data_IF_250107571852
#
_entry.id   IF_250107571852
#
_cell.length_a   1.000
_cell.length_b   1.000
_cell.length_c   1.000
_cell.angle_alpha   90.00
_cell.angle_beta   90.00
_cell.angle_gamma   90.00
#
_symmetry.space_group_name_H-M   'P 1'
#
loop_
_entity.id
_entity.type
_entity.pdbx_description
1 polymer ?
#
# COMPACT_ATOMS: atom_id res chain seq x y z
N UNK A 1 10.38 -12.84 48.98
CA UNK A 1 9.27 -13.43 50.69
C UNK A 1 9.00 -11.63 50.47
N UNK A 2 7.35 -11.64 50.60
CA UNK A 2 6.00 -12.32 50.83
C UNK A 2 5.36 -11.54 50.19
N UNK A 3 4.37 -12.09 48.65
CA UNK A 3 3.27 -12.78 48.60
C UNK A 3 2.45 -12.12 50.15
N UNK A 4 1.23 -12.01 49.45
CA UNK A 4 0.22 -12.20 48.72
C UNK A 4 -1.11 -11.29 48.76
N UNK A 5 -1.82 -11.13 48.33
CA UNK A 5 -3.67 -10.85 47.80
C UNK A 5 -4.30 -10.28 49.79
N UNK A 6 -4.92 -9.41 49.19
CA UNK A 6 -6.69 -9.74 49.39
C UNK A 6 -7.40 -8.39 48.69
N UNK A 7 -8.41 -8.93 47.63
CA UNK A 7 -8.96 -7.89 47.13
C UNK A 7 -10.31 -8.53 48.12
N UNK A 8 -11.20 -7.79 48.63
CA UNK A 8 -12.66 -7.82 49.44
C UNK A 8 -13.01 -7.07 48.42
N UNK A 9 -14.29 -7.85 47.58
CA UNK A 9 -15.64 -7.63 46.83
C UNK A 9 -16.67 -6.64 48.32
N UNK A 10 -17.17 -5.79 47.88
CA UNK A 10 -17.96 -4.85 48.60
C UNK A 10 -19.41 -6.02 48.06
N UNK A 11 -19.96 -6.41 49.38
CA UNK A 11 -21.44 -6.95 49.54
C UNK A 11 -22.23 -5.41 49.32
N UNK A 12 -23.35 -5.56 49.55
CA UNK A 12 -24.95 -4.93 48.95
C UNK A 12 -25.30 -5.00 50.54
N UNK A 13 -25.25 -3.56 51.13
CA UNK A 13 -25.77 -3.53 52.33
C UNK A 13 -25.54 -3.25 53.21
N UNK A 14 -25.07 -1.92 53.38
CA UNK A 14 -25.14 -0.87 54.45
C UNK A 14 -24.82 0.45 54.26
N UNK A 15 -25.71 1.08 54.49
CA UNK A 15 -25.53 2.83 54.52
C UNK A 15 -24.73 3.51 55.46
N UNK A 16 -23.54 3.21 55.84
CA UNK A 16 -23.08 4.13 56.02
C UNK A 16 -21.74 4.16 56.60
N UNK A 17 -21.09 5.25 56.79
CA UNK A 17 -19.71 5.65 55.73
C UNK A 17 -18.80 5.86 57.17
N UNK A 18 -18.23 5.22 57.94
CA UNK A 18 -17.02 5.94 58.98
C UNK A 18 -15.76 6.57 58.11
N UNK A 19 -15.44 7.66 57.31
CA UNK A 19 -14.29 8.07 57.42
C UNK A 19 -14.10 9.81 57.22
N UNK A 20 -13.20 10.28 57.49
CA UNK A 20 -12.70 11.99 57.78
C UNK A 20 -13.57 12.82 56.86
N UNK A 21 -14.18 13.57 57.26
CA UNK A 21 -15.17 14.69 56.58
C UNK A 21 -14.53 15.42 55.13
N UNK A 22 -14.95 15.17 54.13
CA UNK A 22 -14.31 15.39 53.38
C UNK A 22 -14.64 17.17 52.97
N UNK A 23 -13.53 18.19 52.88
CA UNK A 23 -13.52 19.23 52.78
C UNK A 23 -13.31 19.55 51.15
N UNK A 24 -14.13 20.21 50.80
CA UNK A 24 -14.58 20.75 49.06
C UNK A 24 -13.62 21.92 48.54
N UNK A 25 -13.02 21.53 47.90
CA UNK A 25 -12.25 22.29 46.09
C UNK A 25 -11.22 22.61 46.70
N UNK A 26 -10.26 21.83 46.00
CA UNK A 26 -8.94 22.17 45.42
C UNK A 26 -8.85 21.15 44.16
N UNK A 27 -8.61 21.15 43.01
CA UNK A 27 -8.74 20.38 41.65
C UNK A 27 -7.23 20.41 41.55
N UNK A 28 -6.31 19.34 42.22
CA UNK A 28 -4.69 18.74 41.95
C UNK A 28 -4.57 19.26 40.10
N UNK A 29 -4.77 19.89 39.02
CA UNK A 29 -4.51 19.88 37.81
C UNK A 29 -2.52 19.21 37.94
N UNK A 30 -2.69 18.51 37.46
CA UNK A 30 -1.41 17.74 36.76
C UNK A 30 -0.70 18.72 35.98
N UNK A 31 0.55 19.12 36.16
CA UNK A 31 1.58 20.04 35.29
C UNK A 31 1.47 19.84 33.76
N UNK A 32 1.09 18.33 33.02
CA UNK A 32 0.59 17.96 32.08
C UNK A 32 -0.28 18.41 31.18
N UNK A 33 -1.62 18.30 32.04
CA UNK A 33 -2.55 18.96 32.09
C UNK A 33 -2.89 20.24 31.82
N UNK A 34 -2.08 21.18 32.28
CA UNK A 34 -1.90 22.55 31.99
C UNK A 34 -1.44 22.69 30.86
N UNK A 35 -0.09 22.27 30.47
CA UNK A 35 0.81 22.11 29.21
C UNK A 35 -0.65 21.92 28.26
N UNK A 36 -0.98 20.42 27.97
CA UNK A 36 -2.00 20.27 27.44
C UNK A 36 -3.24 21.49 27.10
N UNK A 37 -3.94 22.40 27.96
CA UNK A 37 -5.13 22.88 27.35
C UNK A 37 -4.38 24.04 26.73
N UNK A 38 -3.08 24.24 27.12
CA UNK A 38 -2.18 25.57 26.77
C UNK A 38 -1.62 25.58 25.50
N UNK A 39 -1.36 24.37 25.27
CA UNK A 39 -1.26 23.68 23.80
C UNK A 39 -2.84 23.30 22.82
N UNK A 40 -3.72 23.29 23.45
CA UNK A 40 -5.39 23.35 22.52
C UNK A 40 -5.64 24.78 22.44
N UNK A 41 -5.20 25.56 23.36
CA UNK A 41 -5.57 27.10 23.38
C UNK A 41 -5.07 28.00 22.08
N UNK A 42 -3.95 27.27 22.11
CA UNK A 42 -2.78 28.28 21.04
C UNK A 42 -3.31 27.72 19.73
N UNK A 43 -3.67 26.27 19.30
CA UNK A 43 -4.25 25.61 18.38
C UNK A 43 -5.55 26.54 17.45
N UNK A 44 -6.07 26.39 18.38
CA UNK A 44 -7.48 27.18 18.47
C UNK A 44 -8.00 28.61 18.25
N UNK A 45 -6.42 29.11 18.89
CA UNK A 45 -6.00 31.10 18.25
C UNK A 45 -5.74 30.80 17.35
N UNK A 46 -4.73 29.80 16.88
CA UNK A 46 -4.07 29.64 15.06
C UNK A 46 -5.01 29.37 13.96
N UNK A 47 -6.24 28.47 14.43
CA UNK A 47 -7.03 28.10 13.62
C UNK A 47 -8.19 29.40 13.11
N UNK A 48 -8.52 30.07 14.29
CA UNK A 48 -9.33 31.45 14.24
C UNK A 48 -8.45 32.56 13.45
N UNK A 49 -7.37 32.77 13.21
CA UNK A 49 -6.39 33.12 12.72
C UNK A 49 -6.74 33.38 11.06
N UNK A 50 -6.64 32.22 10.84
CA UNK A 50 -6.53 31.50 9.33
C UNK A 50 -8.08 31.82 9.02
N UNK A 51 -9.17 31.92 9.65
CA UNK A 51 -10.51 32.42 8.87
C UNK A 51 -11.00 33.46 8.74
N UNK A 52 -10.22 34.96 9.67
CA UNK A 52 -10.44 36.43 9.46
C UNK A 52 -9.84 36.65 8.72
N UNK A 53 -9.19 36.33 7.03
CA UNK A 53 -8.71 37.06 6.21
C UNK A 53 -9.34 36.46 4.76
N UNK A 54 -10.11 36.63 4.46
CA UNK A 54 -11.27 36.69 3.30
C UNK A 54 -11.29 37.80 2.72
N UNK A 55 -10.54 38.31 1.66
CA UNK A 55 -10.43 39.61 0.52
C UNK A 55 -10.16 39.30 -0.43
N UNK A 56 -9.31 38.94 -1.13
CA UNK A 56 -8.85 38.93 -2.78
C UNK A 56 -8.92 37.51 -3.30
N UNK A 57 -9.50 37.54 -4.89
CA UNK A 57 -9.40 36.26 -5.30
C UNK A 57 -8.27 36.57 -6.10
N UNK A 58 -7.26 35.65 -5.43
CA UNK A 58 -5.99 35.31 -6.22
C UNK A 58 -5.97 34.02 -6.83
N UNK A 59 -6.70 33.92 -8.43
CA UNK A 59 -6.11 32.87 -8.75
C UNK A 59 -4.76 32.04 -8.16
N UNK A 60 -4.60 31.21 -7.45
CA UNK A 60 -3.05 30.20 -7.66
C UNK A 60 -2.65 29.84 -8.56
N UNK A 61 -1.19 30.34 -8.51
CA UNK A 61 -0.07 30.09 -10.07
C UNK A 61 0.01 28.67 -10.18
N UNK A 62 -0.13 28.14 -11.33
CA UNK A 62 0.11 27.15 -11.52
C UNK A 62 0.86 26.38 -10.94
N UNK A 63 1.03 25.11 -10.05
CA UNK A 63 1.67 24.07 -9.22
C UNK A 63 2.94 24.01 -9.29
N UNK A 64 3.45 23.68 -8.24
CA UNK A 64 5.60 23.16 -8.08
C UNK A 64 5.77 22.43 -9.01
N UNK A 65 6.55 22.90 -10.17
CA UNK A 65 7.18 21.80 -10.19
C UNK A 65 7.09 21.05 -11.77
N UNK A 66 7.86 20.84 -13.00
CA UNK A 66 7.64 20.41 -14.52
C UNK A 66 7.49 19.08 -13.88
N UNK A 67 6.56 18.06 -14.40
CA UNK A 67 6.64 16.56 -13.92
C UNK A 67 8.19 16.14 -14.05
N UNK A 68 8.68 15.54 -12.96
CA UNK A 68 10.15 14.51 -12.72
C UNK A 68 10.43 14.23 -13.92
N UNK A 69 11.59 14.48 -14.61
CA UNK A 69 11.65 13.58 -15.96
C UNK A 69 12.18 11.92 -15.97
N UNK A 70 11.51 11.00 -16.67
CA UNK A 70 11.90 9.47 -16.40
C UNK A 70 11.26 8.79 -15.25
N UNK A 71 10.62 8.83 -14.39
CA UNK A 71 9.57 8.39 -13.79
C UNK A 71 8.62 7.54 -13.99
N UNK A 72 8.24 6.76 -14.50
CA UNK A 72 6.65 5.90 -14.91
C UNK A 72 5.74 6.50 -13.81
N UNK A 73 4.48 7.13 -14.73
CA UNK A 73 3.29 7.04 -13.99
C UNK A 73 2.24 6.49 -14.26
N UNK A 74 1.42 6.57 -13.67
CA UNK A 74 0.29 5.74 -12.90
C UNK A 74 -0.92 6.46 -12.58
N UNK A 75 -1.83 6.76 -14.41
CA UNK A 75 -3.01 7.48 -14.50
C UNK A 75 -4.22 6.66 -13.97
N UNK A 76 -4.47 7.36 -12.68
CA UNK A 76 -6.16 7.00 -12.62
C UNK A 76 -7.05 7.86 -13.15
N UNK A 77 -8.10 7.56 -14.08
CA UNK A 77 -9.32 8.17 -14.76
C UNK A 77 -9.98 6.96 -14.57
N UNK A 78 -11.81 7.90 -15.20
CA UNK A 78 -12.79 7.43 -14.55
C UNK A 78 -14.28 8.19 -14.17
N UNK A 79 -15.54 7.76 -14.24
CA UNK A 79 -16.36 8.73 -13.90
C UNK A 79 -16.41 9.14 -12.35
N UNK A 80 -17.03 10.80 -12.36
CA UNK A 80 -16.82 11.35 -10.68
C UNK A 80 -17.83 9.92 -9.75
N UNK A 81 -16.89 9.80 -8.84
CA UNK A 81 -17.93 9.13 -7.68
C UNK A 81 -16.90 8.04 -7.60
N UNK A 82 -16.89 7.18 -9.14
CA UNK A 82 -16.25 5.76 -9.03
C UNK A 82 -15.00 5.18 -8.41
N UNK A 83 -14.34 6.34 -7.51
CA UNK A 83 -14.09 5.59 -6.16
C UNK A 83 -12.03 5.95 -6.88
N UNK A 84 -12.11 6.67 -7.05
CA UNK A 84 -10.26 6.86 -7.81
C UNK A 84 -9.44 7.27 -6.63
N UNK A 85 -9.71 8.19 -5.75
CA UNK A 85 -9.73 8.88 -4.99
C UNK A 85 -9.50 8.13 -3.66
N UNK A 86 -10.36 7.13 -3.60
CA UNK A 86 -10.26 6.46 -2.34
C UNK A 86 -9.25 5.27 -2.55
N UNK A 87 -9.40 4.48 -3.92
CA UNK A 87 -8.32 3.74 -4.55
C UNK A 87 -7.18 4.29 -3.63
N UNK A 88 -6.54 5.50 -4.33
CA UNK A 88 -5.54 5.99 -3.67
C UNK A 88 -5.15 6.49 -2.76
N UNK A 89 -5.67 6.65 -1.59
CA UNK A 89 -5.92 6.78 -0.32
C UNK A 89 -5.37 5.53 0.32
N UNK A 90 -5.59 4.71 0.33
CA UNK A 90 -6.06 3.29 1.02
C UNK A 90 -4.81 2.36 0.26
N UNK A 91 -4.29 2.73 -0.92
CA UNK A 91 -3.01 1.42 -1.62
C UNK A 91 -2.46 2.87 -0.85
N UNK A 92 -2.06 3.98 -1.01
CA UNK A 92 -0.81 4.41 -0.93
C UNK A 92 -0.32 5.76 0.19
N UNK A 93 -1.46 5.86 1.07
CA UNK A 93 -1.52 6.22 2.28
C UNK A 93 -2.26 5.63 3.96
N UNK A 94 -2.04 4.43 3.58
CA UNK A 94 -2.47 3.66 4.17
C UNK A 94 -4.13 3.49 4.98
N UNK A 95 -4.87 4.72 4.60
CA UNK A 95 -5.87 4.91 4.95
C UNK A 95 -7.02 3.84 4.83
N UNK A 96 -7.25 3.80 6.18
CA UNK A 96 -8.56 2.29 6.45
C UNK A 96 -9.78 2.69 5.54
N UNK A 97 -10.02 1.80 5.06
CA UNK A 97 -11.12 1.51 3.69
C UNK A 97 -12.61 2.66 4.19
N UNK A 98 -13.11 2.62 6.38
CA UNK A 98 -14.01 3.10 6.43
C UNK A 98 -13.66 4.92 6.41
N UNK A 99 -12.69 5.27 6.29
CA UNK A 99 -12.40 6.77 6.34
C UNK A 99 -12.57 7.11 5.12
N UNK A 100 -12.67 6.17 3.90
CA UNK A 100 -12.52 6.84 2.44
C UNK A 100 -13.63 7.55 2.02
N UNK A 101 -15.14 7.46 3.31
CA UNK A 101 -16.44 8.05 3.58
C UNK A 101 -16.53 9.47 3.45
N UNK A 102 -15.13 9.94 4.01
CA UNK A 102 -14.81 11.27 4.20
C UNK A 102 -14.43 11.93 3.12
N UNK A 103 -13.82 11.59 2.17
CA UNK A 103 -12.89 12.23 1.23
C UNK A 103 -14.09 13.10 0.46
N UNK A 104 -13.81 14.21 -0.14
CA UNK A 104 -14.13 15.05 -0.63
C UNK A 104 -14.07 15.05 -2.19
N UNK A 105 -14.96 15.67 -2.84
CA UNK A 105 -14.93 15.33 -4.16
C UNK A 105 -13.69 16.01 -4.93
N UNK A 106 -12.98 15.47 -5.47
CA UNK A 106 -11.31 16.03 -6.36
C UNK A 106 -12.04 16.74 -7.24
N UNK A 107 -11.56 18.27 -7.39
CA UNK A 107 -11.99 19.44 -8.13
C UNK A 107 -10.36 19.55 -8.79
N UNK A 108 -9.51 19.26 -8.40
CA UNK A 108 -8.42 19.42 -9.22
C UNK A 108 -7.33 18.05 -9.30
N UNK A 109 -6.68 18.02 -10.35
CA UNK A 109 -5.62 16.61 -10.74
C UNK A 109 -4.42 16.75 -8.97
N UNK A 110 -4.99 15.71 -8.60
CA UNK A 110 -3.98 15.07 -7.52
C UNK A 110 -2.46 14.81 -8.03
N UNK A 111 -1.10 15.22 -7.71
CA UNK A 111 0.28 14.37 -8.14
C UNK A 111 0.71 14.09 -6.95
N UNK A 112 0.81 12.52 -6.70
CA UNK A 112 1.52 11.89 -5.68
C UNK A 112 2.46 11.47 -5.94
N UNK A 113 4.03 11.75 -5.76
CA UNK A 113 5.04 11.05 -5.28
C UNK A 113 5.26 9.93 -4.44
N UNK A 114 5.57 8.27 -4.94
CA UNK A 114 5.46 7.59 -4.08
C UNK A 114 7.35 7.49 -4.26
N UNK A 115 7.64 7.26 -2.97
CA UNK A 115 9.11 6.43 -2.79
C UNK A 115 9.07 4.70 -2.69
N UNK A 116 9.06 4.33 -3.05
CA UNK A 116 8.95 2.83 -3.08
C UNK A 116 10.37 2.56 -3.66
N UNK A 117 10.30 0.81 -4.06
CA UNK A 117 11.56 0.76 -4.81
C UNK A 117 11.62 0.70 -5.88
N UNK A 118 10.57 1.39 -6.92
CA UNK A 118 10.45 1.98 -7.79
C UNK A 118 9.66 3.35 -7.50
N UNK A 119 10.29 4.37 -7.96
CA UNK A 119 9.79 5.88 -8.21
C UNK A 119 8.81 5.77 -8.97
N UNK A 120 7.39 6.22 -8.63
CA UNK A 120 6.25 6.55 -9.57
C UNK A 120 5.74 7.51 -9.45
N UNK A 121 4.89 8.09 -10.01
CA UNK A 121 4.22 9.37 -9.86
C UNK A 121 2.41 8.48 -9.74
N UNK A 122 1.19 9.08 -8.92
CA UNK A 122 -0.11 8.64 -9.16
C UNK A 122 -0.70 9.70 -9.42
N UNK A 123 -1.20 9.71 -10.42
CA UNK A 123 -2.00 11.26 -10.85
C UNK A 123 -3.13 11.23 -10.84
N UNK A 124 -4.00 11.44 -9.93
CA UNK A 124 -5.68 11.31 -9.48
C UNK A 124 -6.37 12.26 -10.29
N UNK A 125 -7.08 11.88 -11.17
CA UNK A 125 -8.02 12.79 -12.27
C UNK A 125 -9.29 12.78 -11.57
N UNK A 126 -10.13 13.93 -11.98
CA UNK A 126 -11.28 14.74 -11.78
C UNK A 126 -11.77 13.93 -12.33
N UNK A 127 -13.20 13.42 -12.45
CA UNK A 127 -14.18 13.34 -12.82
C UNK A 127 -14.90 13.61 -14.20
N UNK A 128 -15.01 14.76 -13.57
CA UNK A 128 -15.87 16.27 -14.55
C UNK A 128 -14.78 16.34 -15.69
N UNK A 129 -14.01 16.20 -15.76
CA UNK A 129 -12.57 16.97 -16.66
C UNK A 129 -12.36 16.38 -17.97
N UNK A 130 -13.10 17.00 -18.63
CA UNK A 130 -13.35 16.52 -20.35
C UNK A 130 -11.87 16.29 -20.66
N UNK A 131 -11.30 15.29 -20.97
CA UNK A 131 -9.50 15.10 -21.19
C UNK A 131 -9.14 16.45 -22.66
N UNK A 132 -10.49 16.33 -23.32
CA UNK A 132 -9.54 17.25 -24.95
C UNK A 132 -9.98 18.86 -24.45
N UNK A 133 -9.57 19.05 -23.17
CA UNK A 133 -9.69 20.80 -23.37
C UNK A 133 -8.06 21.06 -23.43
N UNK A 134 -7.79 22.59 -24.75
CA UNK A 134 -6.68 22.16 -25.10
C UNK A 134 -5.89 23.01 -23.96
N UNK A 135 -6.51 23.37 -23.16
CA UNK A 135 -5.46 23.81 -21.77
C UNK A 135 -4.81 22.99 -20.89
N UNK A 136 -4.71 21.72 -21.14
CA UNK A 136 -3.86 20.20 -20.87
C UNK A 136 -2.87 20.35 -22.35
N UNK A 137 -2.02 20.12 -21.00
CA UNK A 137 -0.40 19.70 -21.80
C UNK A 137 -0.38 18.12 -21.77
N UNK A 138 -1.05 17.29 -23.08
CA UNK A 138 -1.39 16.09 -23.58
C UNK A 138 0.03 15.66 -23.51
N UNK A 139 0.92 16.65 -23.99
CA UNK A 139 2.67 15.64 -24.13
C UNK A 139 2.66 15.85 -22.57
N UNK A 140 3.09 16.80 -21.74
CA UNK A 140 3.43 16.60 -20.33
C UNK A 140 2.77 15.56 -19.86
N UNK A 141 1.35 15.20 -19.94
CA UNK A 141 0.59 14.30 -19.10
C UNK A 141 1.07 12.87 -20.00
N UNK A 142 1.02 12.60 -20.67
CA UNK A 142 1.18 11.26 -21.78
C UNK A 142 2.33 10.74 -22.24
N UNK A 143 3.43 11.91 -21.96
CA UNK A 143 4.68 11.47 -23.30
C UNK A 143 5.76 10.62 -21.91
N UNK A 144 5.43 10.33 -20.83
CA UNK A 144 6.04 9.76 -19.58
C UNK A 144 5.11 8.56 -19.37
N UNK A 145 3.88 8.12 -19.65
CA UNK A 145 3.46 7.69 -18.66
C UNK A 145 3.70 5.92 -19.07
N UNK A 146 3.55 5.02 -17.58
CA UNK A 146 3.75 3.46 -17.98
C UNK A 146 2.28 3.03 -17.49
N UNK A 147 1.40 3.49 -17.46
CA UNK A 147 0.04 2.98 -17.05
C UNK A 147 -0.88 4.01 -17.17
N UNK A 148 -2.03 3.69 -18.41
CA UNK A 148 -3.75 4.07 -17.60
C UNK A 148 -4.40 3.12 -17.13
N UNK A 149 -5.05 3.60 -15.71
CA UNK A 149 -6.06 2.76 -15.28
C UNK A 149 -7.11 3.21 -15.15
N UNK A 150 -8.43 3.20 -15.68
CA UNK A 150 -9.85 3.19 -15.73
C UNK A 150 -10.50 2.44 -14.75
N UNK A 151 -10.97 3.42 -13.73
CA UNK A 151 -11.77 2.96 -12.83
C UNK A 151 -13.67 2.98 -13.17
N UNK A 152 -13.99 2.03 -13.10
CA UNK A 152 -15.38 1.81 -13.76
C UNK A 152 -16.27 1.90 -12.22
N UNK A 153 -17.46 2.29 -11.89
CA UNK A 153 -18.18 1.55 -10.62
C UNK A 153 -19.45 0.71 -11.14
N UNK A 154 -19.04 -0.48 -10.66
CA UNK A 154 -19.63 -2.07 -10.90
C UNK A 154 -21.57 -1.89 -10.14
N UNK A 155 -21.41 -0.69 -9.01
CA UNK A 155 -22.79 -0.56 -8.73
C UNK A 155 -23.41 0.71 -9.24
N UNK A 156 -23.27 1.10 -9.88
CA UNK A 156 -23.60 2.59 -10.51
C UNK A 156 -23.65 2.32 -12.45
N UNK A 157 -24.63 2.86 -12.95
CA UNK A 157 -24.42 2.95 -14.45
C UNK A 157 -23.22 3.30 -15.32
N UNK A 158 -22.55 2.22 -15.80
CA UNK A 158 -21.25 1.90 -16.60
C UNK A 158 -21.17 2.55 -17.69
N UNK A 159 -22.33 2.23 -18.51
CA UNK A 159 -22.58 2.47 -19.89
C UNK A 159 -22.08 3.87 -20.22
N UNK A 160 -22.32 5.37 -19.28
CA UNK A 160 -21.12 6.59 -20.05
C UNK A 160 -19.56 5.96 -19.75
N UNK A 161 -19.76 5.53 -19.00
CA UNK A 161 -18.18 5.26 -18.23
C UNK A 161 -16.98 4.65 -19.57
N UNK A 162 -18.14 3.13 -20.20
CA UNK A 162 -17.62 2.62 -21.30
C UNK A 162 -17.58 3.73 -22.37
N UNK A 163 -18.82 4.53 -23.26
CA UNK A 163 -18.36 5.61 -24.27
C UNK A 163 -17.25 6.43 -23.90
N UNK A 164 -16.82 7.04 -22.76
CA UNK A 164 -15.97 7.97 -22.51
C UNK A 164 -14.49 6.89 -22.50
N UNK A 165 -14.56 5.79 -21.87
CA UNK A 165 -12.77 4.95 -22.22
C UNK A 165 -13.11 4.68 -23.85
N UNK A 166 -13.77 4.66 -24.35
CA UNK A 166 -13.56 4.29 -26.08
C UNK A 166 -12.92 5.54 -26.33
N UNK A 167 -13.58 6.42 -26.21
CA UNK A 167 -13.07 7.76 -26.96
C UNK A 167 -11.80 8.01 -26.24
N UNK A 168 -11.33 8.04 -24.85
CA UNK A 168 -10.06 7.83 -24.66
C UNK A 168 -9.03 6.71 -25.25
N UNK A 169 -9.48 5.70 -25.10
CA UNK A 169 -8.60 4.85 -25.82
C UNK A 169 -8.22 5.10 -27.55
N UNK A 170 -9.45 5.32 -27.86
CA UNK A 170 -9.05 5.90 -29.47
C UNK A 170 -8.17 7.09 -29.48
N UNK A 171 -8.53 8.30 -28.78
CA UNK A 171 -7.46 9.30 -29.00
C UNK A 171 -5.64 8.80 -28.15
N UNK A 172 -6.19 8.00 -27.84
CA UNK A 172 -4.15 7.66 -26.98
C UNK A 172 -3.95 6.60 -27.94
N UNK A 173 -4.56 5.70 -27.92
CA UNK A 173 -3.66 4.94 -29.40
C UNK A 173 -3.23 5.22 -30.73
N UNK A 174 -4.10 6.64 -30.93
CA UNK A 174 -2.87 7.53 -31.89
C UNK A 174 -1.50 8.24 -31.79
N UNK A 175 -1.86 8.50 -30.54
CA UNK A 175 -0.60 9.61 -30.08
C UNK A 175 0.44 8.58 -29.19
N UNK A 176 0.10 7.35 -28.45
CA UNK A 176 0.82 6.96 -27.38
C UNK A 176 0.42 5.13 -28.11
N UNK A 177 1.14 4.67 -28.80
CA UNK A 177 0.63 3.20 -28.81
C UNK A 177 1.28 2.14 -27.56
N UNK A 178 2.41 2.94 -26.95
CA UNK A 178 2.69 2.13 -25.99
C UNK A 178 2.54 1.95 -24.27
N UNK A 179 1.06 2.83 -24.49
CA UNK A 179 0.32 2.92 -22.90
C UNK A 179 -0.02 1.58 -22.95
N UNK A 180 0.22 0.58 -21.73
CA UNK A 180 -0.60 -0.20 -20.88
C UNK A 180 -2.14 0.18 -20.69
N UNK A 181 -3.06 0.08 -20.90
CA UNK A 181 -4.72 0.02 -20.34
C UNK A 181 -4.62 -0.88 -19.71
N UNK A 182 -5.54 -0.54 -18.29
CA UNK A 182 -5.67 -1.51 -17.08
C UNK A 182 -7.47 -0.92 -16.64
N UNK A 183 -8.43 -1.58 -16.98
CA UNK A 183 -9.76 -1.16 -16.52
C UNK A 183 -10.12 -1.81 -14.66
N UNK A 184 -10.20 -1.17 -14.19
CA UNK A 184 -10.45 -1.76 -12.91
C UNK A 184 -12.10 -1.64 -12.73
N UNK A 185 -12.82 -2.04 -12.89
CA UNK A 185 -14.13 -2.48 -12.04
C UNK A 185 -14.39 -2.59 -10.73
N UNK A 186 -14.51 -1.58 -10.29
CA UNK A 186 -14.62 -1.07 -8.83
C UNK A 186 -15.79 -1.14 -8.02
N UNK A 187 -15.83 -1.64 -6.75
CA UNK A 187 -17.21 -1.60 -5.82
C UNK A 187 -17.28 -2.69 -6.23
N UNK A 188 -17.33 -3.99 -5.66
CA UNK A 188 -17.65 -5.96 -6.18
C UNK A 188 -17.75 -6.16 -4.94
N UNK A 189 -17.72 -5.13 -3.85
CA UNK A 189 -17.91 -6.09 -2.46
C UNK A 189 -19.14 -6.35 -2.20
N UNK A 190 -20.28 -5.54 -2.57
CA UNK A 190 -21.56 -5.71 -2.32
C UNK A 190 -22.36 -7.04 -3.13
N UNK A 191 -21.08 -7.77 -3.97
CA UNK A 191 -22.20 -8.03 -5.62
C UNK A 191 -21.86 -9.73 -5.01
N UNK A 192 -22.51 -10.52 -5.77
CA UNK A 192 -22.45 -11.71 -5.65
C UNK A 192 -21.60 -12.87 -6.59
N UNK A 193 -21.14 -14.19 -6.36
CA UNK A 193 -19.79 -14.27 -7.55
C UNK A 193 -20.35 -14.29 -8.66
N UNK A 194 -21.66 -14.95 -9.00
CA UNK A 194 -21.97 -15.48 -10.76
C UNK A 194 -22.55 -13.74 -10.85
N UNK A 195 -22.69 -12.75 -10.17
CA UNK A 195 -23.03 -11.41 -11.14
C UNK A 195 -21.39 -10.82 -11.15
N UNK A 196 -20.75 -10.79 -10.50
CA UNK A 196 -19.35 -10.30 -10.37
C UNK A 196 -18.86 -10.93 -12.09
N UNK A 197 -19.05 -12.30 -12.27
CA UNK A 197 -18.37 -13.00 -13.77
C UNK A 197 -19.59 -12.31 -15.22
N UNK A 198 -20.62 -12.10 -14.15
CA UNK A 198 -21.51 -11.79 -15.65
C UNK A 198 -21.55 -10.44 -15.85
N UNK A 199 -21.37 -9.46 -14.98
CA UNK A 199 -20.96 -8.00 -14.86
C UNK A 199 -19.60 -7.80 -15.96
N UNK A 200 -18.74 -8.33 -15.65
CA UNK A 200 -17.19 -8.54 -16.17
C UNK A 200 -16.83 -8.96 -17.56
N UNK A 201 -18.17 -9.91 -17.90
CA UNK A 201 -18.41 -10.64 -19.21
C UNK A 201 -18.94 -9.58 -20.14
N UNK A 202 -19.97 -9.07 -19.16
CA UNK A 202 -21.31 -7.78 -20.29
C UNK A 202 -19.70 -6.56 -20.43
N UNK A 203 -18.83 -6.24 -19.54
CA UNK A 203 -18.40 -4.98 -19.48
C UNK A 203 -17.19 -5.42 -21.05
N UNK A 204 -16.46 -6.35 -20.67
CA UNK A 204 -15.33 -6.66 -21.35
C UNK A 204 -16.36 -6.71 -22.95
N UNK A 205 -17.61 -7.59 -23.13
CA UNK A 205 -17.99 -7.46 -24.56
C UNK A 205 -18.05 -6.64 -24.97
N UNK A 206 -18.64 -5.40 -24.24
CA UNK A 206 -19.35 -3.89 -24.81
C UNK A 206 -17.98 -3.10 -25.22
N UNK A 207 -17.14 -3.18 -24.40
CA UNK A 207 -16.05 -2.45 -24.33
C UNK A 207 -15.03 -2.86 -25.89
N UNK A 208 -15.08 -4.49 -25.95
CA UNK A 208 -14.31 -5.16 -27.17
C UNK A 208 -15.66 -4.66 -28.06
N UNK A 209 -16.89 -4.48 -28.38
CA UNK A 209 -17.54 -4.31 -29.56
C UNK A 209 -17.52 -3.30 -29.96
N UNK A 210 -17.47 -2.28 -29.21
CA UNK A 210 -16.99 -0.66 -29.49
C UNK A 210 -16.03 0.00 -30.19
N UNK A 211 -14.92 -0.88 -29.32
CA UNK A 211 -13.76 -0.97 -29.96
C UNK A 211 -13.60 -1.45 -31.61
N UNK A 212 -14.30 -2.29 -31.77
CA UNK A 212 -13.81 -3.26 -33.21
C UNK A 212 -14.79 -2.44 -34.41
N UNK A 213 -15.74 -1.86 -33.76
CA UNK A 213 -17.02 -1.03 -34.48
C UNK A 213 -15.73 0.37 -35.10
N UNK A 214 -14.94 0.51 -34.14
CA UNK A 214 -13.78 1.52 -34.47
C UNK A 214 -12.79 1.46 -35.38
N UNK A 215 -12.74 0.01 -35.81
CA UNK A 215 -11.37 -0.43 -36.30
C UNK A 215 -10.24 -0.74 -35.54
N UNK A 216 -10.30 -1.05 -34.24
CA UNK A 216 -9.42 -1.80 -33.09
C UNK A 216 -9.63 -3.09 -32.64
N UNK A 217 -9.30 -3.50 -33.81
CA UNK A 217 -9.69 -4.96 -33.38
C UNK A 217 -7.97 -5.65 -32.55
N UNK A 218 -8.46 -5.82 -31.23
CA UNK A 218 -7.70 -6.51 -30.14
C UNK A 218 -6.81 -5.54 -29.52
N UNK A 219 -7.33 -4.13 -28.95
CA UNK A 219 -6.38 -3.63 -28.32
C UNK A 219 -6.22 -4.39 -26.59
N UNK A 220 -4.69 -3.84 -26.91
CA UNK A 220 -4.09 -5.09 -25.15
C UNK A 220 -5.01 -4.51 -23.81
N UNK A 221 -6.08 -4.55 -23.76
CA UNK A 221 -6.77 -3.76 -22.47
C UNK A 221 -6.74 -4.92 -21.66
N UNK A 222 -6.43 -5.17 -20.18
CA UNK A 222 -6.61 -5.75 -19.03
C UNK A 222 -7.70 -5.54 -17.98
N UNK A 223 -8.50 -6.88 -17.47
CA UNK A 223 -9.51 -5.98 -16.82
C UNK A 223 -9.61 -6.75 -15.11
N UNK A 224 -9.10 -6.10 -14.03
CA UNK A 224 -9.44 -6.25 -13.16
C UNK A 224 -10.75 -5.93 -12.14
N UNK A 225 -10.84 -7.20 -11.28
CA UNK A 225 -11.94 -6.64 -9.82
C UNK A 225 -11.74 -6.35 -9.05
N UNK A 226 -11.54 -5.11 -8.51
CA UNK A 226 -10.90 -4.50 -7.31
C UNK A 226 -12.16 -4.29 -6.62
N UNK A 227 -11.82 -4.02 -5.05
CA UNK A 227 -12.58 -3.64 -3.92
C UNK A 227 -11.17 -2.80 -2.82
N UNK A 228 -11.81 -1.73 -2.52
CA UNK A 228 -10.76 -1.36 -1.29
C UNK A 228 -10.80 -1.95 -0.19
N UNK A 229 -11.96 -2.63 0.18
CA UNK A 229 -12.02 -3.96 1.67
C UNK A 229 -11.56 -4.98 1.50
N UNK A 230 -11.60 -5.64 0.13
CA UNK A 230 -10.41 -6.49 0.21
C UNK A 230 -8.88 -6.31 -0.83
N UNK A 231 -8.29 -7.47 -0.39
CA UNK A 231 -6.73 -7.02 -1.13
C UNK A 231 -6.73 -7.24 -2.25
N UNK A 232 -8.11 -7.14 -2.99
CA UNK A 232 -7.76 -7.31 -4.57
C UNK A 232 -7.23 -6.40 -5.34
N UNK A 233 -7.25 -4.95 -4.62
CA UNK A 233 -6.92 -3.89 -5.53
C UNK A 233 -5.79 -3.72 -5.78
N UNK A 234 -4.82 -4.49 -4.24
CA UNK A 234 -3.78 -4.35 -4.11
C UNK A 234 -3.22 -5.31 -5.21
N UNK A 235 -3.66 -6.26 -5.18
CA UNK A 235 -3.21 -7.90 -6.17
C UNK A 235 -3.35 -6.78 -7.80
N UNK A 236 -4.33 -6.30 -8.12
CA UNK A 236 -4.49 -5.38 -9.30
C UNK A 236 -3.19 -4.89 -9.47
N UNK A 237 -3.46 -3.46 -8.76
CA UNK A 237 -1.50 -2.60 -9.00
C UNK A 237 -0.91 -3.76 -9.11
N UNK A 238 -0.31 -4.41 -8.37
CA UNK A 238 0.91 -5.64 -8.47
C UNK A 238 1.13 -6.25 -10.12
N UNK A 239 -0.05 -6.17 -10.66
CA UNK A 239 -0.23 -6.85 -11.84
C UNK A 239 0.01 -5.43 -12.57
N UNK A 240 -0.32 -4.55 -12.48
CA UNK A 240 -0.18 -2.95 -13.44
C UNK A 240 1.12 -2.72 -12.78
N UNK A 241 1.47 -2.90 -11.84
CA UNK A 241 3.35 -2.22 -11.85
C UNK A 241 4.32 -3.35 -11.91
N UNK A 242 3.98 -4.27 -12.09
CA UNK A 242 4.56 -6.14 -12.74
C UNK A 242 5.16 -5.60 -14.29
N UNK A 243 3.59 -5.32 -14.92
CA UNK A 243 3.81 -4.60 -16.54
C UNK A 243 4.97 -3.00 -16.54
N UNK A 244 5.50 -2.66 -15.76
CA UNK A 244 6.04 -1.76 -15.78
C UNK A 244 7.44 -1.47 -15.42
N UNK A 245 7.65 -2.98 -14.67
CA UNK A 245 9.04 -3.15 -13.82
C UNK A 245 9.92 -3.52 -15.66
N UNK A 246 11.23 -3.08 -16.24
CA UNK A 246 12.05 -3.86 -16.94
C UNK A 246 12.76 -4.76 -16.23
N UNK A 247 13.28 -6.01 -17.28
CA UNK A 247 13.59 -6.79 -16.79
C UNK A 247 12.86 -7.91 -15.73
N UNK A 248 11.64 -7.62 -15.66
CA UNK A 248 10.77 -8.60 -15.04
C UNK A 248 11.27 -10.14 -14.57
N UNK A 249 11.02 -10.76 -15.96
CA UNK A 249 11.21 -12.02 -16.41
C UNK A 249 13.05 -12.65 -15.85
N UNK A 250 13.51 -11.51 -15.82
CA UNK A 250 14.99 -12.49 -14.86
C UNK A 250 14.30 -12.18 -13.39
N UNK A 251 13.38 -11.32 -12.70
CA UNK A 251 13.24 -11.35 -11.04
C UNK A 251 12.74 -12.80 -10.95
N UNK A 252 11.45 -12.86 -11.99
CA UNK A 252 10.80 -14.27 -12.05
C UNK A 252 11.33 -15.53 -12.29
N UNK A 253 12.41 -15.22 -12.90
CA UNK A 253 13.64 -16.82 -12.91
C UNK A 253 13.93 -16.73 -11.51
N UNK A 254 15.07 -15.51 -11.18
CA UNK A 254 15.70 -15.91 -9.87
C UNK A 254 14.28 -16.41 -8.37
N UNK A 255 13.23 -16.24 -8.36
CA UNK A 255 12.25 -16.61 -7.43
C UNK A 255 12.02 -17.96 -8.04
N UNK A 256 12.03 -18.44 -9.15
CA UNK A 256 11.42 -19.94 -9.49
C UNK A 256 12.50 -20.59 -8.74
N UNK A 257 14.08 -20.24 -9.09
CA UNK A 257 15.22 -21.42 -9.01
C UNK A 257 15.20 -20.64 -7.47
N UNK A 258 14.85 -20.29 -6.85
CA UNK A 258 14.74 -20.18 -5.20
C UNK A 258 13.05 -20.87 -4.68
N UNK A 259 12.21 -21.01 -5.44
CA UNK A 259 11.43 -22.00 -5.53
C UNK A 259 11.48 -23.32 -5.47
N UNK A 260 12.49 -23.65 -5.99
CA UNK A 260 12.67 -25.21 -7.10
C UNK A 260 13.89 -25.66 -5.65
N UNK A 261 14.51 -25.03 -5.15
CA UNK A 261 15.98 -25.26 -4.32
C UNK A 261 15.12 -25.29 -3.01
N UNK A 262 14.28 -24.39 -2.03
CA UNK A 262 13.97 -24.57 -0.78
C UNK A 262 12.86 -24.79 -0.93
N UNK A 263 12.16 -25.91 -1.91
CA UNK A 263 10.56 -26.47 -2.42
C UNK A 263 9.60 -25.74 -1.50
N UNK A 264 9.95 -24.37 -1.75
CA UNK A 264 8.58 -23.47 -1.27
C UNK A 264 7.44 -23.77 -2.26
N UNK A 265 6.29 -23.28 -1.87
CA UNK A 265 4.67 -23.47 -2.49
C UNK A 265 4.55 -21.89 -3.44
N UNK A 266 5.03 -21.00 -2.60
CA UNK A 266 4.93 -19.61 -3.20
C UNK A 266 5.80 -18.57 -2.40
N UNK A 267 6.60 -17.88 -3.46
CA UNK A 267 6.97 -16.65 -3.25
C UNK A 267 6.95 -15.38 -3.43
N UNK A 268 6.55 -14.23 -3.01
CA UNK A 268 6.36 -12.71 -3.68
C UNK A 268 8.02 -12.02 -3.13
N UNK A 269 7.64 -11.34 -3.67
CA UNK A 269 8.59 -10.07 -3.39
C UNK A 269 7.77 -8.68 -3.07
N UNK A 270 7.70 -8.32 -2.21
CA UNK A 270 6.56 -7.63 -2.00
C UNK A 270 7.59 -6.21 -1.54
N UNK A 271 6.79 -4.79 -1.75
CA UNK A 271 6.80 -3.39 -1.15
C UNK A 271 6.41 -3.12 0.17
N UNK A 272 7.24 -2.66 1.22
CA UNK A 272 6.47 -3.00 2.64
C UNK A 272 5.61 -1.86 2.86
N UNK A 273 5.41 -0.79 2.60
CA UNK A 273 4.63 0.52 2.29
C UNK A 273 3.36 0.28 1.79
N UNK A 274 3.61 -0.23 0.30
CA UNK A 274 2.11 -0.32 -0.37
C UNK A 274 1.39 -1.61 -0.51
N UNK A 275 1.91 -2.65 -0.24
CA UNK A 275 1.76 -4.01 -0.07
C UNK A 275 1.68 -4.46 -1.49
N UNK A 276 2.19 -3.77 -2.28
CA UNK A 276 2.19 -4.07 -4.08
C UNK A 276 3.85 -5.32 -3.95
N UNK A 277 2.89 -6.88 -4.63
CA UNK A 277 3.92 -7.20 -4.94
C UNK A 277 5.23 -6.95 -6.55
N UNK A 278 6.48 -6.85 -6.24
CA UNK A 278 7.02 -6.22 -7.46
C UNK A 278 6.89 -7.48 -8.25
N UNK A 279 7.43 -8.66 -7.76
CA UNK A 279 7.67 -10.23 -8.37
C UNK A 279 7.42 -11.16 -8.10
N UNK A 280 6.63 -11.98 -8.72
CA UNK A 280 6.05 -13.61 -8.11
C UNK A 280 7.17 -14.30 -8.53
N UNK A 281 6.50 -15.95 -8.03
CA UNK A 281 7.36 -16.99 -9.04
C UNK A 281 6.32 -17.61 -9.94
N UNK A 282 6.42 -18.44 -11.02
CA UNK A 282 5.65 -18.47 -11.94
C UNK A 282 3.93 -19.28 -11.61
N UNK A 283 4.10 -20.19 -10.47
CA UNK A 283 3.02 -20.80 -9.72
C UNK A 283 1.45 -19.97 -9.91
N UNK A 284 0.26 -20.36 -10.04
CA UNK A 284 -0.96 -19.51 -9.74
C UNK A 284 -0.56 -18.93 -8.63
N UNK A 285 -1.60 -17.79 -8.97
CA UNK A 285 -2.01 -16.68 -7.93
C UNK A 285 -2.77 -17.22 -6.80
N UNK A 286 -2.20 -17.55 -5.58
CA UNK A 286 -3.57 -17.83 -4.64
C UNK A 286 -4.15 -16.49 -3.94
N UNK A 287 -4.93 -15.89 -3.68
CA UNK A 287 -5.52 -14.86 -3.11
C UNK A 287 -5.55 -15.26 -1.43
N UNK A 288 -5.67 -16.26 -1.16
CA UNK A 288 -5.90 -16.38 0.25
C UNK A 288 -4.43 -16.30 0.91
N UNK A 289 -3.43 -16.92 0.26
CA UNK A 289 -1.50 -17.15 0.66
C UNK A 289 -1.06 -15.61 0.49
N UNK A 290 -1.64 -14.19 -1.07
CA UNK A 290 -1.52 -13.56 -0.74
C UNK A 290 -1.89 -12.42 0.13
N UNK A 291 -3.43 -13.02 0.91
CA UNK A 291 -4.17 -12.17 2.08
C UNK A 291 -3.20 -12.08 3.65
N UNK A 292 -2.71 -13.17 3.67
CA UNK A 292 -2.01 -14.06 4.57
C UNK A 292 -0.29 -13.26 4.99
N UNK A 293 -0.10 -13.39 3.42
CA UNK A 293 1.41 -12.96 3.49
C UNK A 293 1.59 -11.19 3.34
N UNK A 294 0.44 -10.08 2.96
CA UNK A 294 0.37 -9.12 3.38
C UNK A 294 0.00 -8.29 5.01
N UNK A 295 -0.44 -9.54 5.59
CA UNK A 295 -1.37 -8.95 6.88
C UNK A 295 0.29 -9.14 7.62
N UNK A 296 0.71 -10.30 7.02
CA UNK A 296 1.85 -10.58 8.43
C UNK A 296 2.75 -9.55 8.11
N UNK A 297 3.08 -9.09 6.80
CA UNK A 297 3.73 -7.84 6.66
C UNK A 297 3.44 -6.41 7.88
N UNK A 298 1.71 -6.50 8.18
CA UNK A 298 1.70 -5.41 8.49
C UNK A 298 1.93 -5.94 10.40
N UNK A 299 2.31 -7.07 10.25
CA UNK A 299 2.50 -7.79 11.87
C UNK A 299 3.86 -7.14 12.44
N UNK A 300 5.08 -7.37 11.70
CA UNK A 300 6.46 -7.34 11.39
C UNK A 300 6.92 -5.98 11.48
N UNK A 301 6.27 -4.99 10.52
CA UNK A 301 6.12 -3.60 10.56
C UNK A 301 5.72 -3.26 11.80
N UNK A 302 4.67 -3.08 12.83
CA UNK A 302 4.00 -3.11 13.71
C UNK A 302 4.60 -3.58 15.06
N UNK A 303 5.17 -4.60 15.18
CA UNK A 303 6.15 -4.87 16.18
C UNK A 303 7.43 -4.56 15.73
N UNK A 304 7.96 -4.15 14.70
CA UNK A 304 9.35 -3.64 14.60
C UNK A 304 9.18 -1.82 14.94
N UNK A 305 8.51 -1.06 14.60
CA UNK A 305 7.84 -0.28 15.21
C UNK A 305 8.21 0.36 17.02
N UNK A 306 7.13 -0.83 17.37
CA UNK A 306 7.21 -1.09 18.74
C UNK A 306 8.48 -1.14 19.48
N UNK A 307 9.17 -2.00 19.10
CA UNK A 307 10.39 -2.80 19.58
C UNK A 307 11.79 -2.31 19.35
N UNK A 308 11.74 -1.77 17.88
CA UNK A 308 12.60 -1.03 17.19
C UNK A 308 13.33 0.67 17.54
N UNK A 309 12.78 1.10 18.29
CA UNK A 309 12.77 2.66 18.88
C UNK A 309 14.62 2.45 19.19
N UNK A 310 15.16 3.17 18.89
CA UNK A 310 16.07 3.83 18.70
C UNK A 310 16.91 3.75 20.53
N UNK A 311 17.65 2.98 21.15
CA UNK A 311 17.99 3.06 22.63
C UNK A 311 18.96 4.07 22.99
N UNK A 312 18.47 4.60 24.29
CA UNK A 312 19.44 5.80 24.51
C UNK A 312 21.29 5.26 24.29
N UNK A 313 22.12 6.31 24.15
CA UNK A 313 23.47 5.61 23.89
C UNK A 313 23.98 4.95 25.55
N UNK A 314 23.60 5.79 26.59
CA UNK A 314 23.90 5.20 28.31
C UNK A 314 23.40 3.93 27.99
N UNK A 315 22.47 3.39 27.14
CA UNK A 315 22.02 1.83 27.75
C UNK A 315 22.86 1.02 26.50
N UNK A 316 22.74 1.46 25.46
CA UNK A 316 23.93 0.52 24.16
C UNK A 316 25.64 0.41 24.88
N UNK A 317 25.73 1.19 25.31
CA UNK A 317 27.07 1.47 26.37
C UNK A 317 27.75 0.27 27.58
N UNK A 318 26.36 0.19 27.74
CA UNK A 318 25.88 -0.69 28.98
C UNK A 318 25.77 -1.98 28.28
N UNK A 319 25.32 -2.32 27.23
CA UNK A 319 25.59 -3.62 26.10
C UNK A 319 26.89 -3.93 25.63
N UNK A 320 27.55 -2.70 25.02
CA UNK A 320 28.76 -2.93 24.69
C UNK A 320 29.55 -3.11 25.72
N UNK A 321 29.25 -2.96 27.04
CA UNK A 321 30.32 -3.43 28.34
C UNK A 321 30.42 -4.80 28.77
N UNK A 322 30.92 -5.31 29.85
CA UNK A 322 31.18 -6.69 30.17
C UNK A 322 30.12 -7.40 30.24
N UNK A 323 29.93 -8.29 30.22
CA UNK A 323 31.14 -9.50 30.25
C UNK A 323 31.70 -9.89 28.07
N UNK A 324 30.91 -9.28 26.74
CA UNK A 324 31.24 -9.09 25.65
C UNK A 324 32.39 -8.34 25.34
N UNK A 325 32.52 -7.52 25.45
CA UNK A 325 33.07 -6.37 25.23
C UNK A 325 33.24 -5.87 23.95
N UNK A 326 31.92 -6.22 22.62
CA UNK A 326 31.74 -5.51 21.37
C UNK A 326 30.76 -4.93 21.28
N UNK A 327 30.93 -4.52 19.90
CA UNK A 327 30.54 -3.30 19.38
C UNK A 327 28.72 -4.67 19.25
N UNK A 328 27.49 -4.07 19.45
CA UNK A 328 26.32 -4.27 18.96
C UNK A 328 26.05 -4.80 17.57
N UNK A 329 26.87 -4.42 16.62
CA UNK A 329 26.93 -4.77 15.59
C UNK A 329 27.40 -6.70 15.53
N UNK A 330 28.92 -6.99 16.11
CA UNK A 330 29.30 -7.95 16.23
C UNK A 330 28.68 -8.81 17.33
N UNK A 331 27.44 -8.61 17.88
CA UNK A 331 26.42 -9.28 19.49
C UNK A 331 25.43 -9.72 18.50
N UNK A 332 24.91 -8.52 16.80
CA UNK A 332 23.74 -8.89 16.54
C UNK A 332 24.14 -10.50 15.29
N UNK A 333 23.13 -11.97 15.68
CA UNK A 333 23.73 -12.62 14.34
C UNK A 333 23.20 -12.38 13.28
N UNK A 334 22.28 -11.62 13.03
CA UNK A 334 21.41 -11.04 11.62
C UNK A 334 21.19 -9.77 11.45
N UNK A 335 21.82 -8.84 10.70
CA UNK A 335 21.68 -7.24 10.95
C UNK A 335 20.01 -6.94 10.14
N UNK A 336 19.68 -7.64 8.81
CA UNK A 336 18.59 -7.58 8.48
C UNK A 336 17.19 -8.40 9.35
N UNK A 337 15.95 -7.91 9.48
CA UNK A 337 14.74 -8.47 9.69
C UNK A 337 14.47 -9.62 9.01
N UNK A 338 14.50 -10.65 9.25
CA UNK A 338 14.01 -12.45 9.29
C UNK A 338 13.50 -12.95 10.29
N UNK A 339 12.09 -12.94 10.57
CA UNK A 339 11.03 -13.57 10.75
C UNK A 339 10.23 -15.16 10.10
N UNK A 340 10.22 -15.73 11.00
CA UNK A 340 9.41 -16.82 10.91
C UNK A 340 8.73 -17.19 11.61
N UNK A 341 7.17 -17.41 11.06
CA UNK A 341 6.25 -18.50 11.40
C UNK A 341 5.10 -19.28 10.81
N UNK A 342 4.41 -20.08 11.96
CA UNK A 342 3.55 -21.38 11.52
C UNK A 342 2.35 -21.34 11.85
N UNK A 343 1.64 -21.44 10.70
CA UNK A 343 0.23 -21.22 11.43
C UNK A 343 -0.18 -22.60 11.38
N UNK A 344 -1.29 -22.10 12.85
CA UNK A 344 -1.21 -23.80 13.80
C UNK A 344 -2.45 -24.40 12.74
N UNK A 345 -2.98 -23.78 11.82
CA UNK A 345 -4.26 -24.82 11.37
C UNK A 345 -3.50 -25.24 10.00
N UNK A 346 -2.71 -24.54 9.33
CA UNK A 346 -2.00 -25.31 7.82
C UNK A 346 -0.88 -25.88 7.99
N UNK A 347 -0.30 -25.87 9.28
CA UNK A 347 1.37 -26.44 9.39
C UNK A 347 2.30 -25.95 8.33
N UNK A 348 1.90 -24.86 7.60
CA UNK A 348 3.12 -24.13 6.58
C UNK A 348 3.17 -22.84 7.11
N UNK A 349 4.82 -23.29 7.07
CA UNK A 349 5.73 -21.77 7.54
C UNK A 349 5.90 -20.89 6.91
N UNK A 350 5.49 -19.60 7.14
CA UNK A 350 5.39 -18.36 5.90
C UNK A 350 7.06 -17.37 6.72
N UNK A 351 7.89 -17.65 6.05
CA UNK A 351 9.13 -17.17 6.11
C UNK A 351 9.14 -15.76 5.68
N UNK A 352 9.46 -14.50 6.18
CA UNK A 352 9.87 -13.05 5.74
C UNK A 352 10.89 -13.02 6.08
N UNK A 353 12.05 -12.09 4.93
CA UNK A 353 13.19 -11.67 4.62
C UNK A 353 13.33 -10.43 4.47
N UNK A 354 13.80 -9.89 4.93
CA UNK A 354 13.87 -8.09 4.29
C UNK A 354 15.38 -8.25 3.29
N UNK A 355 14.93 -7.37 2.35
CA UNK A 355 15.86 -7.43 0.90
C UNK A 355 16.73 -5.61 0.74
N UNK A 356 15.47 -4.91 1.04
CA UNK A 356 16.15 -3.34 1.29
C UNK A 356 15.05 -2.75 1.93
N UNK A 357 15.42 -1.56 2.74
CA UNK A 357 14.32 -0.42 2.85
C UNK A 357 13.08 -0.55 2.36
N UNK A 358 12.83 -1.22 1.00
CA UNK A 358 11.61 -1.08 0.69
C UNK A 358 10.61 -2.57 0.34
N UNK A 359 12.13 -2.93 0.33
CA UNK A 359 11.04 -4.56 -0.27
C UNK A 359 11.56 -5.47 0.81
N UNK A 360 10.68 -6.49 1.06
CA UNK A 360 10.89 -7.73 1.66
C UNK A 360 10.09 -8.97 0.65
N UNK A 361 11.04 -10.15 1.00
CA UNK A 361 10.60 -11.40 0.57
C UNK A 361 10.24 -12.09 1.63
N UNK A 362 8.48 -12.69 1.18
CA UNK A 362 7.82 -13.25 1.74
C UNK A 362 7.51 -14.89 1.08
N UNK A 363 7.51 -15.88 1.53
CA UNK A 363 7.76 -17.32 1.23
C UNK A 363 7.12 -18.47 1.97
N UNK A 364 5.86 -18.64 1.35
CA UNK A 364 5.15 -20.01 1.54
C UNK A 364 5.94 -20.97 1.49
N UNK A 365 6.21 -22.11 2.99
CA UNK A 365 6.76 -22.82 2.65
C UNK A 365 5.64 -24.14 2.76
N UNK A 366 6.40 -25.48 2.19
CA UNK A 366 5.52 -27.05 2.71
C UNK A 366 5.72 -26.96 4.04
N UNK A 367 4.83 -28.38 4.57
CA UNK A 367 4.61 -28.58 5.85
C UNK A 367 6.26 -29.70 5.81
N UNK A 368 6.64 -29.56 7.07
CA UNK A 368 8.06 -29.99 7.04
C UNK A 368 9.29 -29.57 6.66
N UNK A 369 9.45 -28.01 5.94
CA UNK A 369 10.36 -27.68 5.73
C UNK A 369 11.36 -26.76 6.42
N UNK A 370 10.69 -26.55 7.66
CA UNK A 370 11.03 -26.55 8.95
C UNK A 370 12.68 -26.80 9.26
N UNK A 371 12.82 -27.81 9.32
CA UNK A 371 13.51 -29.16 9.67
C UNK A 371 15.01 -28.55 8.39
N UNK A 372 14.95 -27.77 7.36
CA UNK A 372 15.64 -27.42 7.00
C UNK A 372 16.06 -25.56 6.71
N UNK A 373 15.69 -24.59 7.48
CA UNK A 373 15.34 -23.43 7.72
C UNK A 373 16.83 -23.21 7.86
N UNK A 374 18.18 -23.86 8.02
CA UNK A 374 19.31 -23.02 7.79
C UNK A 374 19.64 -23.27 6.69
N UNK A 375 19.62 -24.20 5.46
CA UNK A 375 19.70 -24.50 4.16
C UNK A 375 18.56 -23.55 3.68
N UNK A 376 17.65 -23.02 3.73
CA UNK A 376 16.41 -22.21 2.97
C UNK A 376 17.19 -21.07 3.60
N UNK A 377 17.56 -20.25 4.88
CA UNK A 377 18.13 -19.31 4.95
C UNK A 377 19.29 -19.09 3.87
N UNK A 378 20.35 -19.70 4.25
CA UNK A 378 21.36 -19.46 2.70
C UNK A 378 20.86 -19.34 1.69
N UNK A 379 20.48 -20.28 1.39
CA UNK A 379 19.76 -19.90 0.08
C UNK A 379 18.94 -18.36 -0.34
N UNK A 380 18.17 -18.10 0.36
CA UNK A 380 17.80 -17.02 0.49
C UNK A 380 18.65 -15.55 0.88
N UNK A 381 19.64 -15.61 1.34
CA UNK A 381 20.59 -14.66 1.43
C UNK A 381 21.55 -14.69 -0.15
N UNK A 382 21.54 -15.81 -0.58
CA UNK A 382 22.46 -15.58 -2.03
C UNK A 382 21.19 -14.59 -2.42
N UNK A 383 19.84 -15.20 -2.90
CA UNK A 383 18.97 -14.72 -4.08
C UNK A 383 19.22 -13.32 -3.53
N UNK A 384 19.03 -12.94 -2.15
CA UNK A 384 18.91 -11.66 -1.88
C UNK A 384 20.10 -10.90 -2.62
N UNK A 385 21.38 -11.11 -2.26
CA UNK A 385 22.33 -10.85 -2.68
C UNK A 385 22.27 -10.35 -4.70
N UNK A 386 21.98 -11.32 -4.94
CA UNK A 386 21.71 -11.34 -6.59
C UNK A 386 20.70 -10.50 -6.75
N UNK A 387 19.22 -10.43 -5.81
CA UNK A 387 18.61 -8.90 -6.17
C UNK A 387 19.15 -7.65 -6.25
N UNK A 388 19.59 -7.50 -5.36
CA UNK A 388 20.81 -6.12 -5.04
C UNK A 388 21.42 -5.95 -6.30
N UNK A 389 22.52 -6.88 -6.41
CA UNK A 389 23.22 -6.72 -7.58
C UNK A 389 22.26 -6.29 -9.14
N UNK A 390 20.96 -6.78 -9.36
CA UNK A 390 19.82 -6.90 -10.13
C UNK A 390 20.13 -5.24 -10.15
N UNK A 391 19.12 -5.05 -9.11
CA UNK A 391 18.78 -3.78 -9.03
C UNK A 391 20.33 -2.48 -8.71
N UNK A 392 20.99 -2.85 -8.63
CA UNK A 392 22.01 -1.66 -9.15
C UNK A 392 22.48 -1.50 -10.46
N UNK A 393 22.43 -2.64 -10.96
CA UNK A 393 22.64 -2.43 -12.83
C UNK A 393 21.39 -2.04 -13.55
N UNK A 394 20.71 -2.36 -12.78
CA UNK A 394 19.23 -1.27 -13.47
C UNK A 394 19.15 -0.21 -12.92
N UNK A 395 19.65 0.23 -11.93
CA UNK A 395 19.50 1.85 -11.34
C UNK A 395 20.61 2.74 -12.07
N UNK A 396 21.95 1.88 -12.63
CA UNK A 396 22.74 2.67 -13.44
C UNK A 396 22.41 2.88 -14.66
N UNK A 397 21.42 2.33 -15.32
CA UNK A 397 21.15 2.50 -16.63
C UNK A 397 20.06 3.53 -17.08
N UNK A 398 19.59 4.37 -15.75
CA UNK A 398 18.84 5.35 -15.84
C UNK A 398 19.31 6.78 -16.40
#
# INVERSE_FOLDING_TARGET
>A
MNLLQNGLRKTKGDKQYNGPPRSSGARFVSKASLTLETIHEQNRLNLQKRDNGKGSIKIPDPAPGPAAKGKPRLLLMGQRRSGKSSISSVVFHKMPPNETLFLESTARIHKDSMHSFMDFQVWDFPGQLEFMDPSFDADAIFGEIGALIWVIDAQDDYLEAITRLNVTIMNLAQSYPAINIEVFIHKVDGLSDDYKFDLQRDIIQRIQDELSDHGFDNAPITFHLTSIYNHSIFEAFSKVIQKLIPHLPTLEALLNDLCRSCRFEKVYLFDVLSKIYVATDSSPLDMSSYEICSDYIDVIVDISEIYGWERPAAYLEQLEGPPWNRSLEDQMGCRDAESAIVLKDMKRPIMLREVNKYLALVAVMREGSYERMPLVTMNVETVVAGLLEVFEVTGARR
#
